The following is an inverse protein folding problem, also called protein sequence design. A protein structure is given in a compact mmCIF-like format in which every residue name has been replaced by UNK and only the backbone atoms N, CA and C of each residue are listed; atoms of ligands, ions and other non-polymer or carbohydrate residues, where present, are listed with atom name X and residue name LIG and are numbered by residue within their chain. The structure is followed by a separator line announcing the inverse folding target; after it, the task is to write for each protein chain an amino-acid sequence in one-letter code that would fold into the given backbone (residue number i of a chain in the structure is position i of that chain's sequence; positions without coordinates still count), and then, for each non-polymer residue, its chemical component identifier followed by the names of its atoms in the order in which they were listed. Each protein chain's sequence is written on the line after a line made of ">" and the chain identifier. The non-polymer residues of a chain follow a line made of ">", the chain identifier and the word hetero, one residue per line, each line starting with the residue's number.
data_IF_528776363919
#
_entry.id   IF_528776363919
#
_cell.length_a   1.000
_cell.length_b   1.000
_cell.length_c   1.000
_cell.angle_alpha   90.00
_cell.angle_beta   90.00
_cell.angle_gamma   90.00
#
_symmetry.space_group_name_H-M   'P 1'
#
loop_
_entity.id
_entity.type
_entity.pdbx_description
1 polymer ?
#
# COMPACT_ATOMS: atom_id res chain seq x y z
N UNK A 1 -90.18 8.93 15.42
CA UNK A 1 -89.16 9.00 17.21
C UNK A 1 -88.01 8.98 16.10
N UNK A 2 -87.24 9.52 15.98
CA UNK A 2 -85.40 9.11 15.28
C UNK A 2 -84.57 9.45 16.73
N UNK A 3 -84.05 8.71 16.95
CA UNK A 3 -82.54 8.42 18.05
C UNK A 3 -81.63 9.57 17.09
N UNK A 4 -81.88 10.64 18.27
CA UNK A 4 -80.16 11.54 17.93
C UNK A 4 -79.35 10.94 19.07
N UNK A 5 -78.79 10.28 18.45
CA UNK A 5 -77.41 9.10 19.10
C UNK A 5 -76.33 9.82 18.28
N UNK A 6 -75.79 11.18 18.68
CA UNK A 6 -74.39 10.98 19.39
C UNK A 6 -73.18 10.97 18.19
N UNK A 7 -73.34 12.24 17.18
CA UNK A 7 -71.36 12.25 16.67
C UNK A 7 -70.55 13.12 17.78
N UNK A 8 -70.01 12.30 18.46
CA UNK A 8 -69.34 13.59 18.90
C UNK A 8 -67.70 13.36 18.29
N UNK A 9 -67.31 14.46 17.56
CA UNK A 9 -66.18 14.53 17.48
C UNK A 9 -64.77 13.96 18.28
N UNK A 10 -63.79 13.04 17.27
CA UNK A 10 -62.83 12.87 18.46
C UNK A 10 -61.67 13.77 18.99
N UNK A 11 -61.62 13.96 20.21
CA UNK A 11 -61.07 14.63 20.78
C UNK A 11 -59.48 14.93 20.28
N UNK A 12 -59.03 16.41 20.21
CA UNK A 12 -57.70 16.30 19.69
C UNK A 12 -57.05 16.03 20.95
N UNK A 13 -56.02 15.41 20.90
CA UNK A 13 -54.55 14.98 21.35
C UNK A 13 -53.69 16.13 21.93
N UNK A 14 -52.90 16.18 22.80
CA UNK A 14 -52.40 16.76 22.84
C UNK A 14 -50.97 17.72 21.82
N UNK A 15 -51.22 18.86 21.54
CA UNK A 15 -50.11 19.34 20.93
C UNK A 15 -48.73 18.58 20.71
N UNK A 16 -47.99 17.98 19.75
CA UNK A 16 -46.70 17.48 19.61
C UNK A 16 -45.95 18.18 20.31
N UNK A 17 -45.04 18.13 20.76
CA UNK A 17 -43.53 19.29 20.85
C UNK A 17 -42.96 19.80 20.11
N UNK A 18 -42.67 20.92 19.81
CA UNK A 18 -41.61 20.98 18.79
C UNK A 18 -40.49 19.97 18.26
N UNK A 19 -40.65 19.48 17.61
CA UNK A 19 -39.55 18.88 17.09
C UNK A 19 -37.27 20.08 17.11
N UNK A 20 -37.18 20.51 18.13
CA UNK A 20 -35.61 20.73 17.70
C UNK A 20 -35.03 20.49 16.93
N UNK A 21 -33.91 20.68 16.01
CA UNK A 21 -33.45 20.42 15.16
C UNK A 21 -32.18 19.54 16.02
N UNK A 22 -31.66 18.04 16.62
CA UNK A 22 -31.01 18.07 17.10
C UNK A 22 -29.48 18.39 16.50
N UNK A 23 -28.25 18.94 17.09
CA UNK A 23 -27.03 18.81 16.91
C UNK A 23 -26.39 17.70 15.68
N UNK A 24 -26.30 17.91 14.77
CA UNK A 24 -25.32 16.91 13.92
C UNK A 24 -24.30 16.61 14.83
N UNK A 25 -23.90 15.82 15.26
CA UNK A 25 -22.72 14.96 15.76
C UNK A 25 -21.84 15.49 14.65
N UNK A 26 -20.45 16.09 15.21
CA UNK A 26 -19.50 16.25 14.01
C UNK A 26 -18.59 14.95 13.21
N UNK A 27 -19.44 15.09 12.18
CA UNK A 27 -18.64 13.92 11.22
C UNK A 27 -17.09 14.15 11.08
N UNK A 28 -16.97 12.96 11.48
CA UNK A 28 -15.36 12.62 11.92
C UNK A 28 -14.91 12.45 10.51
N UNK A 29 -13.50 12.56 10.53
CA UNK A 29 -13.14 12.99 9.05
C UNK A 29 -13.12 11.40 8.17
N UNK A 30 -13.35 11.29 7.18
CA UNK A 30 -13.43 9.75 6.57
C UNK A 30 -11.60 9.23 6.61
N UNK A 31 -11.72 8.39 6.81
CA UNK A 31 -10.42 7.41 6.90
C UNK A 31 -9.59 7.47 6.13
N UNK A 32 -8.43 8.43 6.34
CA UNK A 32 -7.70 8.19 4.90
C UNK A 32 -7.04 7.26 4.70
N UNK A 33 -6.78 6.51 3.70
CA UNK A 33 -6.26 4.93 3.30
C UNK A 33 -4.77 5.31 3.01
N UNK A 34 -3.94 4.85 3.43
CA UNK A 34 -2.21 4.59 3.44
C UNK A 34 -2.21 4.90 1.99
N UNK A 35 -0.78 5.66 1.41
CA UNK A 35 -0.97 5.82 0.03
C UNK A 35 0.35 4.28 -0.27
N UNK A 36 -0.08 3.70 -1.30
CA UNK A 36 0.41 2.94 -1.50
C UNK A 36 1.69 3.20 -2.50
N UNK A 37 1.70 3.82 -3.51
CA UNK A 37 2.36 4.22 -4.54
C UNK A 37 4.31 4.63 -3.89
N UNK A 38 4.69 5.10 -2.77
CA UNK A 38 5.69 5.00 -2.12
C UNK A 38 6.60 3.63 -2.10
N UNK A 39 5.52 2.10 -2.21
CA UNK A 39 5.84 1.24 -2.09
C UNK A 39 6.40 0.87 -2.90
N UNK A 40 5.30 0.64 -4.18
CA UNK A 40 5.29 0.07 -5.90
C UNK A 40 6.84 0.99 -6.37
N UNK A 41 7.13 2.34 -6.38
CA UNK A 41 8.42 3.20 -7.01
C UNK A 41 9.64 2.60 -5.95
N UNK A 42 9.71 1.94 -4.96
CA UNK A 42 10.58 0.88 -4.16
C UNK A 42 11.24 0.23 -4.41
N UNK A 43 9.42 -0.54 -5.01
CA UNK A 43 10.21 -2.45 -5.36
C UNK A 43 10.86 -2.23 -6.78
N UNK A 44 10.18 -1.04 -8.18
CA UNK A 44 10.29 -0.81 -9.12
C UNK A 44 11.51 -0.65 -9.02
N UNK A 45 12.13 0.33 -8.42
CA UNK A 45 13.43 0.83 -8.31
C UNK A 45 14.60 -0.35 -8.13
N UNK A 46 13.92 -1.25 -7.25
CA UNK A 46 14.80 -2.49 -6.48
C UNK A 46 14.45 -3.82 -7.74
N UNK A 47 13.39 -3.75 -8.67
CA UNK A 47 13.82 -4.87 -9.47
C UNK A 47 15.03 -4.17 -10.63
N UNK A 48 14.74 -2.71 -11.22
CA UNK A 48 15.36 -2.03 -12.14
C UNK A 48 17.10 -2.60 -11.73
N UNK A 49 17.19 -1.72 -10.62
CA UNK A 49 18.65 -1.92 -9.96
C UNK A 49 18.92 -3.16 -10.06
N UNK A 50 18.58 -3.97 -9.54
CA UNK A 50 18.71 -5.89 -9.66
C UNK A 50 19.18 -6.13 -11.19
N UNK A 51 18.48 -5.88 -12.22
CA UNK A 51 18.77 -5.64 -13.81
C UNK A 51 20.10 -5.08 -14.04
N UNK A 52 20.20 -3.79 -13.44
CA UNK A 52 21.54 -2.88 -14.12
C UNK A 52 22.17 -3.48 -13.50
N UNK A 53 22.51 -4.23 -12.52
CA UNK A 53 23.83 -4.69 -11.65
C UNK A 53 24.04 -6.17 -12.29
N UNK A 54 22.92 -6.89 -13.14
CA UNK A 54 23.58 -7.59 -13.95
C UNK A 54 23.63 -7.71 -15.00
N UNK A 55 23.43 -6.64 -15.92
CA UNK A 55 23.54 -5.90 -17.16
C UNK A 55 25.26 -6.05 -16.75
N UNK A 56 25.75 -5.04 -15.44
CA UNK A 56 26.96 -4.55 -15.16
C UNK A 56 28.43 -5.71 -15.12
N UNK A 57 27.66 -6.48 -14.36
CA UNK A 57 28.42 -7.63 -14.34
C UNK A 57 28.81 -8.19 -15.45
N UNK A 58 28.08 -8.66 -16.57
CA UNK A 58 28.08 -9.15 -17.77
C UNK A 58 29.02 -8.52 -18.62
N UNK A 59 29.33 -7.11 -18.20
CA UNK A 59 30.14 -6.41 -19.53
C UNK A 59 31.59 -6.86 -19.41
N UNK A 60 32.34 -6.90 -18.28
CA UNK A 60 33.71 -7.80 -18.40
C UNK A 60 34.08 -9.12 -19.07
N UNK A 61 32.54 -9.89 -18.62
CA UNK A 61 32.71 -11.65 -19.34
C UNK A 61 32.46 -10.97 -21.48
N UNK A 62 31.76 -10.37 -21.54
CA UNK A 62 31.54 -9.38 -22.89
C UNK A 62 32.85 -9.37 -23.36
N UNK A 63 33.34 -8.30 -23.06
CA UNK A 63 34.59 -8.17 -23.28
C UNK A 63 35.80 -8.66 -23.56
N UNK A 64 35.93 -10.08 -22.41
CA UNK A 64 36.75 -10.85 -22.48
C UNK A 64 36.61 -11.91 -23.88
N UNK A 65 35.32 -11.77 -24.00
CA UNK A 65 34.82 -12.65 -25.48
C UNK A 65 34.99 -12.01 -26.46
N UNK A 66 35.10 -10.62 -26.71
CA UNK A 66 34.98 -10.02 -28.02
C UNK A 66 36.78 -9.50 -28.29
N UNK A 67 37.45 -10.50 -27.57
CA UNK A 67 39.21 -10.36 -27.68
C UNK A 67 39.73 -9.62 -26.49
N UNK A 68 39.31 -8.87 -25.81
CA UNK A 68 39.77 -8.39 -24.63
C UNK A 68 41.10 -9.12 -23.42
N UNK A 69 40.85 -10.43 -24.12
CA UNK A 69 41.34 -11.65 -22.92
C UNK A 69 42.81 -11.64 -23.45
N UNK A 70 43.79 -10.85 -23.83
CA UNK A 70 45.08 -10.99 -24.68
C UNK A 70 46.14 -10.87 -23.08
N UNK A 71 45.66 -10.37 -22.30
CA UNK A 71 46.37 -10.32 -20.61
C UNK A 71 45.36 -10.26 -19.45
N UNK A 72 45.35 -12.05 -18.93
CA UNK A 72 44.05 -11.94 -17.90
C UNK A 72 44.39 -11.71 -16.82
N UNK A 73 45.81 -11.41 -16.08
CA UNK A 73 46.08 -10.50 -14.62
C UNK A 73 45.65 -8.95 -15.51
N UNK A 74 45.64 -8.64 -16.16
CA UNK A 74 45.15 -6.82 -16.25
C UNK A 74 43.68 -6.81 -16.35
N UNK A 75 43.63 -7.88 -17.41
CA UNK A 75 41.74 -7.75 -17.62
C UNK A 75 40.86 -8.20 -16.49
N UNK A 76 41.80 -9.11 -14.95
CA UNK A 76 40.46 -9.10 -14.03
C UNK A 76 40.99 -7.71 -13.44
N UNK A 77 42.29 -7.34 -13.26
CA UNK A 77 42.38 -6.07 -12.40
C UNK A 77 41.32 -4.69 -12.79
N UNK A 78 41.29 -4.78 -14.08
CA UNK A 78 40.04 -4.07 -14.73
C UNK A 78 38.81 -4.64 -13.96
N UNK A 79 38.32 -5.68 -14.34
CA UNK A 79 37.32 -6.44 -14.49
C UNK A 79 36.77 -6.01 -13.10
N UNK A 80 37.25 -6.38 -12.01
CA UNK A 80 37.29 -6.35 -10.22
C UNK A 80 36.71 -4.92 -9.86
N UNK A 81 36.45 -3.92 -10.90
CA UNK A 81 35.56 -2.34 -10.49
C UNK A 81 34.35 -2.67 -10.85
N UNK A 82 33.89 -3.56 -12.15
CA UNK A 82 32.85 -3.81 -12.70
C UNK A 82 31.86 -4.83 -11.22
N UNK A 83 32.35 -6.06 -10.94
CA UNK A 83 32.36 -7.02 -9.94
C UNK A 83 32.12 -5.89 -8.47
N UNK A 84 32.76 -5.20 -8.01
CA UNK A 84 32.70 -4.83 -6.80
C UNK A 84 31.18 -4.06 -7.18
N UNK A 85 31.01 -2.79 -8.03
CA UNK A 85 29.73 -1.98 -8.38
C UNK A 85 28.84 -3.46 -8.81
N UNK A 86 28.80 -3.97 -9.18
CA UNK A 86 27.35 -4.52 -9.27
C UNK A 86 27.38 -5.28 -8.25
N UNK A 87 28.11 -5.52 -7.31
CA UNK A 87 27.44 -6.62 -6.19
C UNK A 87 27.24 -5.46 -4.99
N UNK A 88 27.90 -4.45 -4.92
CA UNK A 88 27.15 -3.40 -4.13
C UNK A 88 25.62 -2.55 -4.66
N UNK A 89 25.86 -2.63 -5.98
CA UNK A 89 24.29 -2.33 -6.55
C UNK A 89 23.51 -3.06 -6.27
N UNK A 90 23.62 -4.24 -6.49
CA UNK A 90 22.70 -5.72 -6.67
C UNK A 90 22.19 -5.55 -4.66
N UNK A 91 23.18 -5.92 -3.92
CA UNK A 91 22.70 -5.92 -2.44
C UNK A 91 21.86 -4.63 -2.41
N UNK A 92 22.46 -3.21 -2.72
CA UNK A 92 21.48 -2.25 -2.12
C UNK A 92 20.41 -2.31 -2.86
N UNK A 93 20.10 -2.96 -3.99
CA UNK A 93 18.54 -3.10 -4.78
C UNK A 93 17.81 -4.11 -3.87
N UNK A 94 18.72 -5.63 -3.42
CA UNK A 94 17.87 -6.40 -3.24
C UNK A 94 17.04 -6.17 -2.02
N UNK A 95 18.16 -5.31 -1.10
CA UNK A 95 17.96 -4.29 0.44
C UNK A 95 16.43 -3.68 0.33
N UNK A 96 16.54 -2.69 -0.75
CA UNK A 96 15.22 -1.96 -0.86
C UNK A 96 14.19 -2.64 -1.67
N UNK A 97 14.46 -3.99 -2.38
CA UNK A 97 13.35 -4.64 -2.74
C UNK A 97 12.49 -5.41 -1.67
N UNK A 98 13.79 -6.32 -0.57
CA UNK A 98 13.04 -6.76 0.84
C UNK A 98 12.23 -6.12 1.41
N UNK A 99 12.97 -4.35 1.52
CA UNK A 99 12.30 -3.64 2.00
C UNK A 99 10.53 -3.36 1.64
N UNK A 100 10.81 -2.85 0.26
CA UNK A 100 9.83 -2.51 -0.25
C UNK A 100 8.28 -3.94 -0.06
N UNK A 101 8.69 -4.60 -0.22
CA UNK A 101 7.79 -6.50 0.12
C UNK A 101 7.43 -6.28 1.32
N UNK A 102 8.36 -6.02 2.36
CA UNK A 102 8.04 -6.20 3.93
C UNK A 102 6.96 -5.06 4.08
N UNK A 103 7.39 -3.86 3.36
CA UNK A 103 6.47 -2.46 3.91
C UNK A 103 5.05 -2.73 3.39
N UNK A 104 4.93 -3.16 2.05
CA UNK A 104 3.98 -3.80 0.99
C UNK A 104 2.76 -4.70 2.14
N UNK A 105 3.42 -5.80 2.50
CA UNK A 105 2.89 -6.53 3.38
C UNK A 105 1.95 -6.19 4.50
N UNK A 106 3.26 -5.39 5.04
CA UNK A 106 2.41 -4.36 6.37
C UNK A 106 1.33 -3.67 5.93
N UNK A 107 1.71 -2.88 5.11
CA UNK A 107 0.37 -1.77 5.11
C UNK A 107 -1.12 -2.51 4.32
N UNK A 108 -0.60 -4.11 3.40
CA UNK A 108 -2.06 -4.74 3.06
C UNK A 108 -2.65 -5.05 4.58
N UNK A 109 -1.95 -5.62 5.45
CA UNK A 109 -2.06 -6.51 6.87
C UNK A 109 -3.07 -5.52 7.47
N UNK A 110 -2.33 -4.26 7.56
CA UNK A 110 -3.20 -2.98 8.11
C UNK A 110 -4.25 -2.84 7.72
N UNK A 111 -4.33 -2.41 6.71
CA UNK A 111 -5.87 -2.26 5.36
C UNK A 111 -6.49 -3.20 5.91
N UNK A 112 -6.44 -4.71 6.03
CA UNK A 112 -7.41 -5.69 6.35
C UNK A 112 -8.12 -5.30 7.58
N UNK A 113 -6.80 -4.96 8.66
CA UNK A 113 -7.60 -5.17 10.16
C UNK A 113 -8.99 -4.00 10.08
N UNK A 114 -8.02 -2.62 9.01
CA UNK A 114 -9.26 -1.87 9.16
C UNK A 114 -10.78 -1.97 8.57
N UNK A 115 -10.47 -2.54 7.45
CA UNK A 115 -11.74 -3.14 6.49
C UNK A 115 -12.39 -4.09 7.80
N UNK A 116 -12.04 -5.11 8.39
CA UNK A 116 -12.54 -6.30 9.17
C UNK A 116 -13.12 -5.09 10.18
N UNK A 117 -12.63 -4.12 10.91
CA UNK A 117 -13.29 -3.42 12.00
C UNK A 117 -14.42 -2.88 11.18
N UNK A 118 -14.36 -2.29 9.90
CA UNK A 118 -15.43 -1.27 9.16
C UNK A 118 -16.29 -2.60 8.86
N UNK A 119 -16.21 -3.60 8.65
CA UNK A 119 -17.42 -4.70 8.39
C UNK A 119 -18.22 -5.30 9.84
N UNK A 120 -17.35 -4.90 10.58
CA UNK A 120 -18.42 -5.23 11.88
C UNK A 120 -18.44 -6.81 12.38
N UNK A 121 -17.25 -7.49 11.93
CA UNK A 121 -17.26 -8.78 12.41
C UNK A 121 -16.47 -8.79 13.55
N UNK A 122 -17.10 -9.22 14.09
CA UNK A 122 -16.80 -9.60 16.07
C UNK A 122 -16.00 -11.00 15.95
N UNK A 123 -15.25 -11.39 16.03
CA UNK A 123 -14.29 -12.35 16.22
C UNK A 123 -15.18 -12.72 17.62
N UNK A 124 -15.61 -14.39 17.01
CA UNK A 124 -15.91 -15.10 18.28
C UNK A 124 -14.56 -15.46 18.97
N UNK A 125 -14.48 -15.46 19.90
CA UNK A 125 -13.00 -15.45 20.46
C UNK A 125 -13.19 -17.14 21.29
#
# INVERSE_FOLDING_TARGET
>A
MVDQNAWTPPQAGPPYPPQFPMPQPPSSPPPRLPSVVPWILLMVAGVLGMLLALGIIMIPGVLFLLGGGGNVDAFDDFASGFILTSHILGFASLAALILGIVLTVITARKRRRIRDAAMGWHRPR
#
